data_IF_352171501102
#
_entry.id   IF_352171501102
#
_cell.length_a   1.000
_cell.length_b   1.000
_cell.length_c   1.000
_cell.angle_alpha   90.00
_cell.angle_beta   90.00
_cell.angle_gamma   90.00
#
_symmetry.space_group_name_H-M   'P 1'
#
loop_
_entity.id
_entity.type
_entity.pdbx_description
1 polymer ?
#
# COMPACT_ATOMS: atom_id res chain seq x y z
N UNK A 1 15.89 -6.23 -10.91
CA UNK A 1 15.48 -6.98 -9.91
C UNK A 1 13.98 -7.59 -9.63
N UNK A 2 13.10 -6.53 -9.12
CA UNK A 2 11.79 -7.27 -8.73
C UNK A 2 10.95 -7.85 -10.42
N UNK A 3 11.34 -7.07 -11.89
CA UNK A 3 11.00 -7.30 -12.74
C UNK A 3 10.98 -8.48 -13.48
N UNK A 4 12.53 -9.02 -12.87
CA UNK A 4 12.96 -10.41 -13.11
C UNK A 4 12.37 -11.47 -12.43
N UNK A 5 12.41 -10.94 -11.13
CA UNK A 5 11.34 -12.31 -10.23
C UNK A 5 10.12 -12.21 -10.91
N UNK A 6 9.47 -11.28 -11.47
CA UNK A 6 8.09 -11.24 -11.67
C UNK A 6 8.28 -12.14 -13.29
N UNK A 7 9.02 -12.40 -14.00
CA UNK A 7 9.42 -13.08 -15.33
C UNK A 7 8.97 -14.43 -15.11
N UNK A 8 10.29 -14.61 -13.93
CA UNK A 8 10.96 -15.86 -13.77
C UNK A 8 9.55 -16.85 -13.58
N UNK A 9 8.87 -15.56 -12.31
CA UNK A 9 7.32 -16.58 -11.48
C UNK A 9 6.75 -16.49 -12.80
N UNK A 10 6.39 -15.54 -14.10
CA UNK A 10 5.46 -16.34 -15.60
C UNK A 10 6.12 -17.57 -15.70
N UNK A 11 7.38 -17.92 -16.08
CA UNK A 11 7.85 -19.03 -16.84
C UNK A 11 7.56 -19.84 -16.18
N UNK A 12 7.74 -20.22 -14.66
CA UNK A 12 7.43 -21.50 -13.67
C UNK A 12 5.86 -21.80 -14.32
N UNK A 13 4.97 -20.55 -14.07
CA UNK A 13 3.29 -20.71 -14.46
C UNK A 13 3.15 -21.20 -15.44
N UNK A 14 4.09 -21.06 -16.65
CA UNK A 14 3.58 -21.57 -18.29
C UNK A 14 4.27 -23.12 -18.01
N UNK A 15 5.53 -23.55 -17.18
CA UNK A 15 6.04 -25.07 -17.47
C UNK A 15 4.98 -25.53 -16.95
N UNK A 16 4.28 -25.28 -15.47
CA UNK A 16 3.84 -26.31 -14.59
C UNK A 16 2.31 -27.20 -15.36
N UNK A 17 2.32 -28.25 -15.17
CA UNK A 17 1.77 -29.53 -15.63
C UNK A 17 0.09 -29.39 -15.01
N UNK A 18 0.06 -29.18 -13.77
CA UNK A 18 -1.00 -29.37 -12.71
C UNK A 18 -2.28 -28.36 -13.13
N UNK A 19 -2.32 -27.19 -13.44
CA UNK A 19 -2.62 -26.33 -13.80
C UNK A 19 -3.59 -25.86 -15.09
N UNK A 20 -4.52 -25.91 -15.48
CA UNK A 20 -4.87 -26.01 -16.45
C UNK A 20 -4.69 -24.48 -17.62
N UNK A 21 -4.65 -24.47 -18.77
CA UNK A 21 -4.53 -23.00 -19.48
C UNK A 21 -5.50 -21.82 -19.27
N UNK A 22 -6.52 -22.08 -19.07
CA UNK A 22 -7.17 -20.99 -18.41
C UNK A 22 -6.96 -20.63 -17.13
N UNK A 23 -6.98 -21.20 -15.90
CA UNK A 23 -5.86 -20.72 -14.66
C UNK A 23 -4.87 -20.37 -15.18
N UNK A 24 -3.84 -20.85 -15.70
CA UNK A 24 -2.59 -20.40 -15.99
C UNK A 24 -2.59 -18.54 -16.37
N UNK A 25 -3.52 -18.57 -17.58
CA UNK A 25 -4.00 -17.17 -18.02
C UNK A 25 -4.36 -16.41 -17.14
N UNK A 26 -5.25 -16.98 -16.51
CA UNK A 26 -5.20 -16.09 -15.46
C UNK A 26 -4.74 -15.43 -14.22
N UNK A 27 -3.73 -16.36 -13.58
CA UNK A 27 -2.29 -16.07 -13.02
C UNK A 27 -1.68 -15.46 -13.23
N UNK A 28 -1.24 -15.33 -14.69
CA UNK A 28 -0.08 -14.75 -15.18
C UNK A 28 -1.34 -13.18 -15.34
N UNK A 29 -1.98 -12.89 -15.65
CA UNK A 29 -2.76 -11.57 -15.64
C UNK A 29 -2.58 -10.56 -14.21
N UNK A 30 -3.15 -12.05 -13.25
CA UNK A 30 -2.49 -11.72 -11.94
C UNK A 30 -1.38 -11.27 -11.18
N UNK A 31 -0.29 -11.44 -12.11
CA UNK A 31 0.78 -11.37 -11.56
C UNK A 31 1.37 -10.15 -12.43
N UNK A 32 0.44 -10.13 -13.40
CA UNK A 32 1.14 -8.57 -14.30
C UNK A 32 0.23 -7.89 -13.71
N UNK A 33 -0.86 -7.44 -12.77
CA UNK A 33 -1.38 -6.44 -12.15
C UNK A 33 -0.74 -6.66 -10.48
N UNK A 34 0.60 -7.17 -10.38
CA UNK A 34 0.89 -7.10 -8.92
C UNK A 34 1.62 -5.52 -8.61
N UNK A 35 0.86 -4.82 -7.75
CA UNK A 35 1.45 -3.84 -7.31
C UNK A 35 3.03 -3.60 -6.35
N UNK A 36 4.04 -3.07 -6.78
CA UNK A 36 5.12 -3.00 -6.32
C UNK A 36 5.36 -1.73 -5.71
N UNK A 37 5.86 -2.11 -3.95
CA UNK A 37 5.30 -0.74 -3.51
C UNK A 37 7.40 -1.23 -2.81
N UNK A 38 8.22 -0.26 -2.64
CA UNK A 38 9.45 0.37 -2.91
C UNK A 38 9.69 1.45 -1.59
N UNK A 39 10.66 1.21 -0.43
CA UNK A 39 11.28 2.25 -0.06
C UNK A 39 10.18 2.86 1.11
N UNK A 40 9.33 3.95 0.39
CA UNK A 40 8.11 5.01 0.81
C UNK A 40 7.19 5.27 0.31
N UNK A 41 6.13 5.24 0.64
CA UNK A 41 5.37 5.90 -0.16
C UNK A 41 5.33 7.57 -0.66
N UNK A 42 5.30 7.39 -2.51
CA UNK A 42 6.13 8.65 -2.98
C UNK A 42 5.42 10.20 -2.31
N UNK A 43 4.15 10.31 -1.71
CA UNK A 43 3.36 10.96 -1.52
C UNK A 43 4.55 11.94 0.10
N UNK A 44 4.91 11.11 0.68
CA UNK A 44 6.06 11.14 1.44
C UNK A 44 7.17 12.44 0.73
N UNK A 45 7.78 12.27 -0.57
CA UNK A 45 8.88 12.92 -0.73
C UNK A 45 8.00 14.24 -1.30
N UNK A 46 6.87 14.56 -1.32
CA UNK A 46 6.55 16.16 -1.30
C UNK A 46 5.95 16.59 -0.55
N UNK A 47 6.52 17.28 0.35
CA UNK A 47 6.33 18.26 1.63
C UNK A 47 4.95 18.78 1.80
N UNK A 48 4.72 19.21 1.06
CA UNK A 48 3.04 20.16 0.56
C UNK A 48 2.24 19.14 0.49
N UNK A 49 1.77 17.57 0.24
CA UNK A 49 1.62 16.38 0.68
C UNK A 49 1.03 16.20 1.54
N UNK A 50 2.53 15.68 2.07
CA UNK A 50 2.73 15.44 3.35
C UNK A 50 2.23 16.25 4.49
N UNK A 51 2.33 17.36 4.60
CA UNK A 51 1.70 18.67 5.46
C UNK A 51 0.54 18.93 5.31
N UNK A 52 -0.21 18.49 3.90
CA UNK A 52 -1.74 18.34 4.09
C UNK A 52 -2.40 17.26 4.73
N UNK A 53 -1.34 16.22 4.36
CA UNK A 53 -1.59 14.12 5.33
C UNK A 53 -1.97 14.81 6.74
N UNK A 54 -1.28 15.46 7.55
CA UNK A 54 -1.16 15.37 8.93
C UNK A 54 -1.82 17.05 9.26
N UNK A 55 -2.50 17.56 8.29
CA UNK A 55 -3.03 19.47 8.59
C UNK A 55 -3.73 19.14 10.06
N UNK A 56 -5.17 18.00 10.48
CA UNK A 56 -5.57 17.70 11.31
C UNK A 56 -4.88 17.26 12.70
N UNK A 57 -3.61 16.91 12.73
CA UNK A 57 -3.32 16.22 13.71
C UNK A 57 -2.65 17.41 14.50
N UNK A 58 -2.68 17.47 15.89
CA UNK A 58 -2.38 18.84 16.39
C UNK A 58 -1.42 17.93 17.50
N UNK A 59 -0.57 18.47 17.50
CA UNK A 59 0.39 17.67 18.45
C UNK A 59 1.09 19.08 20.03
N UNK A 60 1.17 18.47 21.07
CA UNK A 60 1.15 19.79 21.88
C UNK A 60 2.50 18.70 22.75
N UNK A 61 3.34 19.98 23.17
CA UNK A 61 4.49 19.30 23.84
C UNK A 61 4.65 18.53 24.78
N UNK A 62 3.93 19.48 25.76
CA UNK A 62 3.37 18.51 27.58
C UNK A 62 2.03 17.79 27.63
N UNK A 63 1.31 17.34 26.31
CA UNK A 63 0.13 16.95 26.61
C UNK A 63 0.52 15.48 25.95
N UNK A 64 1.55 14.27 26.62
CA UNK A 64 1.35 13.15 25.82
C UNK A 64 0.14 12.56 25.51
N UNK A 65 -0.55 12.14 26.56
CA UNK A 65 -2.07 11.44 26.70
C UNK A 65 -2.51 12.24 25.20
N UNK A 66 -2.77 13.38 25.49
CA UNK A 66 -3.73 13.85 24.74
C UNK A 66 -3.20 13.76 22.79
N UNK A 67 -2.07 14.03 22.83
CA UNK A 67 -1.10 13.50 21.46
C UNK A 67 -1.69 12.13 21.13
N UNK A 68 -1.28 10.93 22.17
CA UNK A 68 -1.83 9.54 21.86
C UNK A 68 -3.29 9.69 21.55
N UNK A 69 -4.69 10.36 21.74
CA UNK A 69 -5.81 10.14 21.56
C UNK A 69 -6.10 10.96 20.46
N UNK A 70 -5.23 11.78 20.00
CA UNK A 70 -5.68 12.73 18.37
C UNK A 70 -5.14 11.26 18.00
N UNK A 71 -3.73 11.19 17.62
CA UNK A 71 -2.78 10.13 16.76
C UNK A 71 -4.12 8.84 16.62
N UNK A 72 -4.57 8.40 17.78
CA UNK A 72 -5.44 7.14 17.40
C UNK A 72 -6.77 7.52 16.95
N UNK A 73 -7.49 8.55 17.03
CA UNK A 73 -8.47 8.73 16.30
C UNK A 73 -8.24 9.73 14.71
N UNK A 74 -7.24 9.92 14.42
CA UNK A 74 -6.34 9.94 13.24
C UNK A 74 -6.60 8.65 12.39
N UNK A 75 -5.84 7.62 13.12
CA UNK A 75 -5.59 6.29 12.24
C UNK A 75 -7.18 5.71 11.80
N UNK A 76 -8.26 6.16 13.27
CA UNK A 76 -9.29 5.24 12.32
C UNK A 76 -10.12 5.75 11.78
N UNK A 77 -10.10 6.95 11.90
CA UNK A 77 -10.72 8.16 11.01
C UNK A 77 -10.22 7.89 9.61
N UNK A 78 -8.62 8.21 9.39
CA UNK A 78 -8.66 7.42 7.82
C UNK A 78 -8.50 6.17 7.57
N UNK A 79 -8.75 4.89 8.52
CA UNK A 79 -8.94 3.92 8.22
C UNK A 79 -10.38 3.01 7.37
N UNK A 80 -11.31 4.47 8.18
CA UNK A 80 -13.14 4.44 7.71
C UNK A 80 -12.93 4.91 6.21
N UNK A 81 -12.29 5.94 6.28
CA UNK A 81 -12.29 6.40 4.89
C UNK A 81 -11.93 5.91 4.07
N UNK A 82 -10.98 4.89 4.07
CA UNK A 82 -10.31 4.25 2.94
C UNK A 82 -10.82 2.85 2.77
N UNK A 83 -12.40 2.73 3.26
CA UNK A 83 -13.76 1.70 3.38
C UNK A 83 -14.07 2.00 2.05
N UNK A 84 -14.43 2.66 1.38
CA UNK A 84 -14.99 3.47 0.70
C UNK A 84 -14.02 3.21 -0.98
N UNK A 85 -12.82 4.15 -0.25
CA UNK A 85 -12.05 4.38 -1.57
C UNK A 85 -10.83 3.66 -1.31
N UNK A 86 -10.35 2.47 -1.18
CA UNK A 86 -9.13 1.61 -0.74
C UNK A 86 -7.86 2.30 -1.67
N UNK A 87 -6.86 3.32 -1.50
CA UNK A 87 -5.45 3.40 -1.76
C UNK A 87 -4.82 2.88 -1.22
N UNK A 88 -4.06 1.55 -2.28
CA UNK A 88 -3.04 0.62 -2.58
C UNK A 88 -1.60 0.90 -2.14
N UNK A 89 -1.26 2.23 -2.44
CA UNK A 89 -0.12 3.08 -2.50
C UNK A 89 0.36 3.68 -1.20
N UNK A 90 -0.78 3.64 -0.52
CA UNK A 90 -0.36 4.63 1.04
C UNK A 90 -0.21 3.49 2.18
N UNK A 91 0.43 3.11 2.43
CA UNK A 91 1.09 2.30 3.87
C UNK A 91 1.57 3.70 4.78
N UNK A 92 0.95 3.98 5.54
CA UNK A 92 0.82 4.53 7.00
C UNK A 92 1.36 3.36 7.73
N UNK A 93 2.22 3.37 8.45
CA UNK A 93 2.37 2.68 9.75
C UNK A 93 1.35 3.40 11.00
#
# INVERSE_FOLDING_TARGET
>A
MIRDLQSSFKEIIDEITWMDDASKAVAILKVNNMVTLLGYPDFVANRTLLDQFYENVRICKWDNYGNSRRIRAFKQAYQISQVANRDRTLYVT
#
